data_IF_388967477387
#
_entry.id   IF_388967477387
#
_cell.length_a   1.000
_cell.length_b   1.000
_cell.length_c   1.000
_cell.angle_alpha   90.00
_cell.angle_beta   90.00
_cell.angle_gamma   90.00
#
_symmetry.space_group_name_H-M   'P 1'
#
loop_
_entity.id
_entity.type
_entity.pdbx_description
1 polymer ?
#
# COMPACT_ATOMS: atom_id res chain seq x y z
N UNK A 1 24.76 12.67 -9.44
CA UNK A 1 23.61 11.99 -9.85
C UNK A 1 23.77 10.85 -9.72
N UNK A 2 22.55 10.12 -9.21
CA UNK A 2 22.29 8.93 -8.99
C UNK A 2 21.22 8.25 -10.60
N UNK A 3 21.87 7.84 -11.43
CA UNK A 3 21.62 7.21 -12.59
C UNK A 3 20.94 5.66 -12.21
N UNK A 4 19.84 5.82 -12.04
CA UNK A 4 19.39 4.19 -12.04
C UNK A 4 18.72 3.74 -13.55
N UNK A 5 20.06 2.69 -13.90
CA UNK A 5 19.54 2.45 -15.04
C UNK A 5 19.20 0.65 -14.99
N UNK A 6 17.75 1.30 -15.25
CA UNK A 6 16.89 -0.07 -15.69
C UNK A 6 17.86 -0.81 -16.84
N UNK A 7 17.99 -1.94 -16.00
CA UNK A 7 18.85 -3.06 -17.06
C UNK A 7 17.79 -4.70 -17.19
N UNK A 8 18.11 -5.23 -18.18
CA UNK A 8 17.22 -6.29 -18.21
C UNK A 8 15.97 -6.66 -17.66
N UNK A 9 15.29 -5.97 -18.09
CA UNK A 9 13.44 -5.52 -18.06
C UNK A 9 13.13 -6.07 -19.72
N UNK A 10 11.84 -6.80 -19.12
CA UNK A 10 11.49 -7.42 -20.78
C UNK A 10 10.92 -5.85 -21.20
N UNK A 11 10.65 -5.77 -22.59
CA UNK A 11 10.21 -4.74 -23.30
C UNK A 11 9.00 -4.23 -23.11
N UNK A 12 8.04 -5.27 -22.69
CA UNK A 12 6.62 -4.94 -22.34
C UNK A 12 6.07 -4.17 -20.96
N UNK A 13 6.85 -4.54 -19.79
CA UNK A 13 7.28 -4.70 -18.56
C UNK A 13 7.77 -2.87 -18.64
N UNK A 14 9.04 -2.27 -19.56
CA UNK A 14 9.30 -1.08 -19.97
C UNK A 14 8.42 0.14 -20.11
N UNK A 15 7.43 -0.37 -21.27
CA UNK A 15 6.36 0.04 -21.65
C UNK A 15 5.28 0.31 -20.49
N UNK A 16 4.68 -0.21 -19.82
CA UNK A 16 4.03 -0.26 -18.56
C UNK A 16 4.60 0.89 -17.78
N UNK A 17 5.81 0.77 -17.67
CA UNK A 17 6.53 1.28 -15.86
C UNK A 17 7.20 3.00 -16.97
N UNK A 18 7.27 3.01 -18.13
CA UNK A 18 6.98 4.34 -18.67
C UNK A 18 5.97 5.13 -18.72
N UNK A 19 4.28 4.24 -18.83
CA UNK A 19 3.07 4.70 -18.90
C UNK A 19 2.78 5.16 -17.43
N UNK A 20 3.44 4.45 -16.50
CA UNK A 20 2.79 4.60 -15.15
C UNK A 20 3.88 5.59 -14.46
N UNK A 21 4.71 5.94 -15.04
CA UNK A 21 5.79 7.11 -14.69
C UNK A 21 4.68 8.58 -15.20
N UNK A 22 4.17 8.68 -16.70
CA UNK A 22 3.13 9.57 -16.86
C UNK A 22 2.39 9.74 -15.74
N UNK A 23 1.39 8.94 -15.94
CA UNK A 23 0.44 8.58 -15.09
C UNK A 23 0.34 9.16 -13.64
N UNK A 24 1.43 8.64 -12.95
CA UNK A 24 1.99 8.90 -11.13
C UNK A 24 2.88 10.52 -11.42
N UNK A 25 3.11 11.17 -12.63
CA UNK A 25 3.85 12.00 -12.56
C UNK A 25 5.50 12.53 -12.21
N UNK A 26 5.99 11.45 -12.25
CA UNK A 26 7.53 10.68 -11.64
C UNK A 26 8.26 11.63 -12.79
N UNK A 27 9.26 12.43 -12.30
CA UNK A 27 10.40 12.80 -12.68
C UNK A 27 11.23 11.26 -13.52
N UNK A 28 11.77 11.28 -12.28
CA UNK A 28 13.19 10.43 -12.40
C UNK A 28 12.44 8.74 -12.38
N UNK A 29 13.14 7.71 -12.55
CA UNK A 29 12.89 6.30 -12.40
C UNK A 29 12.72 5.72 -10.89
N UNK A 30 14.02 6.60 -10.35
CA UNK A 30 14.06 6.40 -8.59
C UNK A 30 12.79 6.98 -7.50
N UNK A 31 12.10 7.92 -8.93
CA UNK A 31 10.34 8.48 -7.81
C UNK A 31 9.71 7.17 -8.36
N UNK A 32 9.88 7.31 -9.65
CA UNK A 32 8.61 5.75 -9.57
C UNK A 32 9.02 4.58 -8.59
N UNK A 33 9.56 4.09 -8.63
CA UNK A 33 10.53 2.99 -7.82
C UNK A 33 10.19 3.35 -6.54
N UNK A 34 10.28 4.03 -6.20
CA UNK A 34 10.36 4.93 -4.56
C UNK A 34 8.79 4.90 -4.14
N UNK A 35 8.13 5.64 -4.73
CA UNK A 35 6.25 5.39 -5.23
C UNK A 35 6.40 4.09 -5.04
N UNK A 36 6.54 3.08 -6.31
CA UNK A 36 5.82 1.88 -6.53
C UNK A 36 6.36 0.94 -4.85
N UNK A 37 7.74 0.95 -4.36
CA UNK A 37 7.43 0.63 -3.36
C UNK A 37 6.73 1.23 -1.83
N UNK A 38 6.85 2.13 -2.05
CA UNK A 38 5.71 2.68 -0.79
C UNK A 38 4.11 2.22 -1.43
N UNK A 39 3.73 1.75 -2.06
CA UNK A 39 2.85 1.37 -2.85
C UNK A 39 2.89 -0.17 -2.40
N UNK A 40 3.54 -0.91 -2.66
CA UNK A 40 3.97 -2.29 -2.30
C UNK A 40 3.75 -2.41 -0.60
N UNK A 41 4.20 -1.00 0.12
CA UNK A 41 4.30 -1.36 1.62
C UNK A 41 2.92 -0.68 2.00
N UNK A 42 1.56 -0.52 0.75
CA UNK A 42 0.59 -0.71 1.71
C UNK A 42 -0.01 -1.46 1.51
N UNK A 43 -0.04 -2.09 2.91
CA UNK A 43 -0.63 -3.48 3.40
C UNK A 43 -1.68 -3.68 2.99
N UNK A 44 -1.51 -5.06 2.19
CA UNK A 44 -2.38 -5.81 1.48
C UNK A 44 -3.57 -6.68 2.14
N UNK A 45 -4.76 -5.51 2.64
CA UNK A 45 -5.27 -5.83 3.67
C UNK A 45 -6.57 -7.08 2.64
N UNK A 46 -6.19 -7.99 2.88
CA UNK A 46 -7.57 -8.81 2.47
C UNK A 46 -8.61 -8.79 3.46
N UNK A 47 -9.53 -9.16 2.75
CA UNK A 47 -10.99 -9.40 3.46
C UNK A 47 -11.05 -10.01 4.76
N UNK A 48 -10.77 -10.96 4.62
CA UNK A 48 -10.53 -11.30 6.36
C UNK A 48 -9.82 -10.55 7.39
N UNK A 49 -8.66 -9.63 6.90
CA UNK A 49 -8.41 -8.54 7.65
C UNK A 49 -8.75 -7.82 7.72
N UNK A 50 -9.56 -7.44 6.88
CA UNK A 50 -10.98 -6.60 7.30
C UNK A 50 -12.18 -6.76 8.57
N UNK A 51 -12.36 -7.93 8.01
CA UNK A 51 -13.49 -8.77 9.07
C UNK A 51 -12.72 -8.85 10.63
N UNK A 52 -11.43 -9.54 10.94
CA UNK A 52 -10.84 -9.43 11.62
C UNK A 52 -11.04 -7.66 12.71
N UNK A 53 -10.62 -7.07 12.01
CA UNK A 53 -10.45 -5.64 12.09
C UNK A 53 -11.62 -5.46 12.62
N UNK A 54 -12.51 -5.42 11.98
CA UNK A 54 -14.28 -4.86 12.52
C UNK A 54 -14.63 -5.93 13.54
N UNK A 55 -14.57 -6.81 13.83
CA UNK A 55 -14.68 -7.80 14.94
C UNK A 55 -14.32 -7.55 16.26
N UNK A 56 -12.98 -7.02 15.94
CA UNK A 56 -11.86 -6.61 17.10
C UNK A 56 -12.93 -5.21 17.34
N UNK A 57 -12.69 -4.40 16.84
CA UNK A 57 -13.40 -2.71 16.90
C UNK A 57 -14.75 -2.84 17.72
N UNK A 58 -15.47 -3.78 17.13
CA UNK A 58 -17.11 -4.48 17.92
C UNK A 58 -16.85 -4.65 19.17
N UNK A 59 -15.66 -5.35 19.10
CA UNK A 59 -15.60 -6.25 20.52
C UNK A 59 -15.02 -4.85 21.63
N UNK A 60 -13.93 -4.39 21.02
CA UNK A 60 -14.04 -2.85 22.47
C UNK A 60 -14.59 -2.06 22.88
N UNK A 61 -15.99 -1.75 21.75
CA UNK A 61 -16.90 -0.77 22.03
C UNK A 61 -18.22 -1.80 22.74
N UNK A 62 -18.14 -3.21 22.68
CA UNK A 62 -18.87 -3.59 23.34
C UNK A 62 -18.36 -3.83 25.06
N UNK A 63 -16.69 -3.82 24.77
CA UNK A 63 -16.12 -3.76 26.26
C UNK A 63 -16.58 -2.54 26.76
N UNK A 64 -16.52 -1.54 26.94
CA UNK A 64 -16.98 -0.21 27.04
C UNK A 64 -18.67 -0.10 27.96
N UNK A 65 -19.23 -1.02 27.01
CA UNK A 65 -20.82 -0.90 27.71
C UNK A 65 -20.62 -1.68 29.01
N UNK A 66 -19.70 -3.24 28.86
CA UNK A 66 -19.64 -3.91 29.97
C UNK A 66 -18.82 -3.11 31.32
N UNK A 67 -17.75 -2.50 30.81
CA UNK A 67 -17.01 -1.50 31.68
C UNK A 67 -17.83 -0.77 31.92
N UNK A 68 -18.82 0.19 31.95
CA UNK A 68 -19.85 1.33 32.32
C UNK A 68 -20.44 0.57 33.38
N UNK A 69 -21.14 -0.51 33.08
CA UNK A 69 -22.40 -1.41 33.48
C UNK A 69 -21.22 -1.78 34.89
N UNK A 70 -20.21 -2.16 35.28
CA UNK A 70 -19.83 -3.19 36.52
C UNK A 70 -19.00 -1.61 37.36
N UNK A 71 -18.86 -0.38 36.98
CA UNK A 71 -18.50 0.76 37.80
C UNK A 71 -19.39 1.63 38.18
#
# INVERSE_FOLDING_TARGET
MATILIKNVPEDLLKELKRLKVEMGCRTWAELLAKLIRSERVILLTEDDFENMREGVQSFLNLRGTVSERW
#
